data_IF_548930949173
#
_entry.id   IF_548930949173
#
_cell.length_a   1.000
_cell.length_b   1.000
_cell.length_c   1.000
_cell.angle_alpha   90.00
_cell.angle_beta   90.00
_cell.angle_gamma   90.00
#
_symmetry.space_group_name_H-M   'P 1'
#
loop_
_entity.id
_entity.type
_entity.pdbx_description
1 polymer ?
#
# COMPACT_ATOMS: atom_id res chain seq x y z
N UNK A 1 -20.66 9.54 -18.42
CA UNK A 1 -20.87 11.00 -18.07
C UNK A 1 -22.38 11.90 -17.56
N UNK A 2 -22.32 12.47 -16.82
CA UNK A 2 -23.71 13.10 -16.37
C UNK A 2 -24.63 13.31 -17.86
N UNK A 3 -24.06 13.53 -18.71
CA UNK A 3 -24.57 13.94 -20.07
C UNK A 3 -25.06 12.89 -21.13
N UNK A 4 -24.96 11.66 -20.50
CA UNK A 4 -24.89 10.43 -20.86
C UNK A 4 -23.97 9.80 -21.78
N UNK A 5 -24.17 9.00 -22.83
CA UNK A 5 -23.49 8.26 -23.50
C UNK A 5 -22.83 8.94 -24.68
N UNK A 6 -21.46 9.46 -25.05
CA UNK A 6 -21.07 10.05 -25.93
C UNK A 6 -20.09 8.81 -26.58
N UNK A 7 -19.92 8.92 -28.19
CA UNK A 7 -18.96 8.57 -28.60
C UNK A 7 -17.50 9.33 -29.43
N UNK A 8 -16.42 8.94 -28.97
CA UNK A 8 -15.18 9.81 -29.68
C UNK A 8 -13.81 9.07 -30.40
N UNK A 9 -14.47 9.24 -31.83
CA UNK A 9 -13.30 9.05 -33.06
C UNK A 9 -11.75 9.31 -32.76
N UNK A 10 -11.20 8.19 -32.38
CA UNK A 10 -9.85 8.16 -32.09
C UNK A 10 -8.71 8.11 -33.08
N UNK A 11 -7.55 7.81 -33.35
CA UNK A 11 -6.57 7.23 -33.74
C UNK A 11 -5.91 6.04 -33.24
N UNK A 12 -5.72 6.65 -31.61
CA UNK A 12 -4.91 6.07 -30.61
C UNK A 12 -5.86 6.49 -29.39
N UNK A 13 -5.85 5.51 -28.34
CA UNK A 13 -6.45 5.22 -26.78
C UNK A 13 -5.40 5.45 -26.20
N UNK A 14 -4.99 5.91 -25.05
CA UNK A 14 -4.13 5.62 -23.73
C UNK A 14 -5.63 5.18 -22.46
N UNK A 15 -4.81 4.00 -22.29
CA UNK A 15 -5.48 4.17 -21.09
C UNK A 15 -4.81 4.37 -19.87
N UNK A 16 -4.97 5.47 -18.64
CA UNK A 16 -4.08 5.86 -17.98
C UNK A 16 -5.14 6.24 -16.69
N UNK A 17 -5.50 4.88 -15.90
CA UNK A 17 -7.65 5.11 -15.18
C UNK A 17 -6.52 4.68 -13.73
N UNK A 18 -4.88 4.74 -13.42
CA UNK A 18 -4.71 4.21 -12.42
C UNK A 18 -4.73 2.68 -11.63
N UNK A 19 -4.75 2.35 -10.86
CA UNK A 19 -5.03 1.14 -10.22
C UNK A 19 -5.54 1.26 -8.56
N UNK A 20 -6.33 0.32 -8.08
CA UNK A 20 -6.32 0.32 -6.44
C UNK A 20 -6.02 -1.10 -5.76
N UNK A 21 -5.89 -0.60 -4.56
CA UNK A 21 -4.80 -2.00 -3.76
C UNK A 21 -5.90 -2.87 -3.78
N UNK A 22 -5.20 -4.37 -3.48
CA UNK A 22 -6.45 -5.30 -3.17
C UNK A 22 -7.10 -4.93 -2.00
N UNK A 23 -8.15 -5.31 -1.84
CA UNK A 23 -8.72 -5.41 -0.75
C UNK A 23 -7.91 -7.00 0.23
N UNK A 24 -8.60 -6.57 1.91
CA UNK A 24 -8.42 -7.64 2.76
C UNK A 24 -9.11 -9.00 1.93
N UNK A 25 -10.50 -8.96 1.77
CA UNK A 25 -11.33 -9.78 0.75
C UNK A 25 -10.76 -10.41 -0.70
N UNK A 26 -10.41 -9.41 -1.20
CA UNK A 26 -9.70 -9.80 -2.66
C UNK A 26 -8.70 -10.54 -2.64
N UNK A 27 -7.46 -11.08 -1.40
CA UNK A 27 -6.60 -11.74 -0.98
C UNK A 27 -6.76 -13.11 -0.69
N UNK A 28 -7.97 -13.22 -0.42
CA UNK A 28 -8.36 -14.36 0.41
C UNK A 28 -7.71 -14.61 1.69
N UNK A 29 -7.57 -13.31 2.48
CA UNK A 29 -6.55 -13.51 4.36
C UNK A 29 -7.52 -13.83 4.94
N UNK A 30 -7.58 -14.74 5.37
CA UNK A 30 -8.15 -15.66 6.39
C UNK A 30 -8.41 -14.86 8.02
N UNK A 31 -9.48 -15.62 8.72
CA UNK A 31 -9.10 -14.60 10.28
C UNK A 31 -10.65 -13.95 10.28
N UNK A 32 -10.65 -13.39 11.77
CA UNK A 32 -11.60 -12.45 11.69
C UNK A 32 -11.69 -11.22 10.81
N UNK A 33 -12.32 -10.05 11.00
CA UNK A 33 -12.33 -8.99 10.52
C UNK A 33 -12.45 -7.27 11.15
N UNK A 34 -11.12 -7.79 12.08
CA UNK A 34 -10.80 -6.50 12.91
C UNK A 34 -10.81 -4.92 12.22
N UNK A 35 -11.29 -3.99 13.12
CA UNK A 35 -11.53 -2.73 12.79
C UNK A 35 -10.13 -2.14 12.14
N UNK A 36 -8.76 -2.29 11.98
CA UNK A 36 -7.82 -1.96 11.71
C UNK A 36 -7.04 -2.42 10.51
N UNK A 37 -7.79 -3.52 10.20
CA UNK A 37 -7.25 -3.85 8.13
C UNK A 37 -7.73 -2.70 7.77
N UNK A 38 -7.22 -2.23 7.09
CA UNK A 38 -7.05 -1.31 5.79
C UNK A 38 -6.21 -1.35 4.56
N UNK A 39 -6.89 -0.81 3.51
CA UNK A 39 -5.91 -0.76 2.36
C UNK A 39 -4.83 0.39 2.45
N UNK A 40 -3.75 0.71 1.51
CA UNK A 40 -2.69 1.30 1.61
C UNK A 40 -3.27 2.96 1.07
N UNK A 41 -4.16 3.00 0.02
CA UNK A 41 -4.95 3.91 -0.36
C UNK A 41 -6.33 4.25 0.65
N UNK A 42 -6.75 3.84 1.34
CA UNK A 42 -7.21 4.40 2.36
C UNK A 42 -6.60 4.65 3.64
N UNK A 43 -5.40 4.19 4.30
CA UNK A 43 -4.60 4.88 4.98
C UNK A 43 -4.24 5.82 4.93
N UNK A 44 -3.84 6.20 3.41
CA UNK A 44 -3.38 7.13 3.18
C UNK A 44 -4.37 8.65 2.87
N UNK A 45 -5.95 7.77 2.95
CA UNK A 45 -6.86 9.23 2.58
C UNK A 45 -7.10 9.35 4.12
N UNK A 46 -7.05 8.67 4.86
CA UNK A 46 -6.93 8.79 6.19
C UNK A 46 -5.69 10.04 7.00
N UNK A 47 -4.63 9.98 6.33
CA UNK A 47 -3.82 10.80 6.99
C UNK A 47 -3.81 11.79 6.19
N UNK A 48 -3.83 11.97 4.86
CA UNK A 48 -3.49 13.42 4.17
C UNK A 48 -5.01 14.07 3.45
N UNK A 49 -5.87 13.01 3.95
CA UNK A 49 -7.20 13.82 3.60
C UNK A 49 -8.17 14.41 5.13
N UNK A 50 -7.87 13.75 5.58
CA UNK A 50 -8.57 13.73 7.30
C UNK A 50 -7.63 14.01 8.05
N UNK A 51 -6.75 14.17 7.92
CA UNK A 51 -5.32 14.41 9.25
C UNK A 51 -5.55 13.21 10.24
N UNK A 52 -6.03 12.00 9.93
CA UNK A 52 -6.11 11.41 11.06
C UNK A 52 -5.09 10.15 10.61
N UNK A 53 -4.40 9.45 11.94
CA UNK A 53 -3.17 8.38 12.04
C UNK A 53 -4.54 7.11 11.76
N UNK A 54 -4.29 6.29 11.67
CA UNK A 54 -4.80 4.85 11.09
C UNK A 54 -4.80 3.89 12.37
N UNK A 55 -3.41 3.94 12.80
CA UNK A 55 -2.92 3.14 13.94
C UNK A 55 -1.32 3.74 13.97
N UNK A 56 -1.13 3.77 15.54
CA UNK A 56 0.13 3.34 15.69
C UNK A 56 1.19 2.39 15.64
N UNK A 57 0.78 1.25 15.83
CA UNK A 57 1.43 0.09 15.62
C UNK A 57 0.86 -0.46 14.37
N UNK A 58 1.90 -0.84 13.33
CA UNK A 58 1.28 -1.45 11.97
C UNK A 58 2.02 -2.00 11.32
N UNK A 59 1.67 -3.11 10.26
CA UNK A 59 2.60 -4.06 10.27
C UNK A 59 1.55 -3.89 8.63
N UNK A 60 2.80 -4.10 7.69
CA UNK A 60 2.37 -3.98 5.95
C UNK A 60 2.32 -5.05 5.15
N UNK A 61 0.95 -5.57 4.80
CA UNK A 61 1.87 -6.71 3.80
C UNK A 61 1.57 -5.93 2.47
N UNK A 62 2.58 -6.92 1.21
CA UNK A 62 2.99 -6.31 0.46
C UNK A 62 4.27 -5.03 0.05
N UNK A 63 5.08 -5.44 -0.33
CA UNK A 63 6.46 -4.26 -0.56
C UNK A 63 6.07 -4.01 -2.03
N UNK A 64 4.86 -3.73 -2.62
CA UNK A 64 5.08 -2.90 -3.38
C UNK A 64 5.11 -1.47 -3.55
N UNK A 65 5.42 -0.29 -4.88
CA UNK A 65 5.85 0.93 -4.16
C UNK A 65 4.74 1.05 -2.93
N UNK A 66 3.71 1.34 -3.34
CA UNK A 66 2.54 2.00 -2.23
C UNK A 66 2.65 1.64 -0.79
N UNK A 67 2.70 0.36 -0.85
CA UNK A 67 3.09 -0.53 0.83
C UNK A 67 4.43 0.27 1.20
N UNK A 68 5.66 0.26 0.71
CA UNK A 68 6.59 1.22 1.00
C UNK A 68 6.83 2.74 1.52
N UNK A 69 5.98 3.01 0.32
CA UNK A 69 6.01 4.86 0.45
C UNK A 69 4.72 4.87 1.39
N UNK A 70 4.06 3.89 1.92
CA UNK A 70 2.70 3.98 3.66
C UNK A 70 3.76 3.76 4.54
N UNK A 71 4.71 2.73 4.38
CA UNK A 71 5.62 2.37 5.15
C UNK A 71 6.29 3.68 5.96
N UNK A 72 7.28 4.05 4.72
CA UNK A 72 7.93 5.79 4.93
C UNK A 72 7.08 6.38 5.36
N UNK A 73 5.63 7.25 5.09
CA UNK A 73 4.93 8.18 5.64
C UNK A 73 4.72 8.04 7.04
N UNK A 74 3.72 6.51 7.47
CA UNK A 74 3.18 6.55 8.44
C UNK A 74 4.18 6.79 9.72
N UNK A 75 5.63 6.06 9.29
CA UNK A 75 6.80 6.34 9.75
C UNK A 75 7.30 7.80 10.73
N UNK A 76 7.16 8.99 9.30
CA UNK A 76 7.28 10.06 9.66
C UNK A 76 5.69 10.82 10.39
N UNK A 77 5.34 9.93 10.58
CA UNK A 77 3.88 10.71 11.41
C UNK A 77 3.63 10.49 12.48
N UNK A 78 5.57 9.45 12.87
CA UNK A 78 5.19 8.94 14.05
C UNK A 78 4.24 7.96 14.87
N UNK A 79 3.80 7.01 13.94
CA UNK A 79 3.67 5.40 14.26
C UNK A 79 4.93 4.37 13.97
N UNK A 80 4.86 3.02 14.48
CA UNK A 80 5.95 2.21 14.89
C UNK A 80 5.39 1.35 13.44
N UNK A 81 6.04 1.19 12.71
CA UNK A 81 5.98 0.35 11.52
C UNK A 81 7.09 -1.08 11.64
N UNK A 82 6.24 -2.10 12.53
CA UNK A 82 6.80 -3.56 12.55
C UNK A 82 7.65 -4.02 11.67
N UNK A 83 6.80 -4.03 10.81
CA UNK A 83 7.46 -4.75 9.40
C UNK A 83 6.82 -4.58 8.20
N UNK A 84 7.55 -4.93 6.83
CA UNK A 84 6.88 -4.75 5.79
C UNK A 84 7.06 -6.39 5.17
N UNK A 85 5.89 -7.20 4.87
CA UNK A 85 5.89 -9.03 4.17
C UNK A 85 5.48 -8.73 3.33
N UNK A 86 6.68 -9.51 2.36
CA UNK A 86 5.96 -10.13 0.89
C UNK A 86 6.04 -11.35 0.64
N UNK A 87 5.11 -11.60 0.28
CA UNK A 87 5.10 -12.78 -0.61
C UNK A 87 6.18 -13.63 -1.53
N UNK A 88 6.98 -13.12 -2.14
CA UNK A 88 7.69 -12.72 -2.97
C UNK A 88 9.13 -13.38 -2.24
N UNK A 89 10.25 -14.02 -2.32
CA UNK A 89 11.14 -14.00 -1.90
C UNK A 89 12.49 -12.45 -2.05
N UNK A 90 11.54 -11.18 -2.99
CA UNK A 90 12.31 -10.21 -3.06
C UNK A 90 10.99 -9.30 -3.22
N UNK A 91 11.55 -7.95 -2.60
CA UNK A 91 10.44 -7.02 -2.78
C UNK A 91 9.86 -6.85 -4.35
N UNK A 92 8.64 -6.33 -4.29
CA UNK A 92 7.99 -6.54 -5.60
C UNK A 92 7.97 -5.16 -6.27
N UNK A 93 8.22 -4.06 -5.67
CA UNK A 93 8.54 -2.36 -6.14
C UNK A 93 10.00 -2.26 -6.67
N UNK A 94 9.59 -0.79 -6.89
CA UNK A 94 10.85 -0.33 -7.21
C UNK A 94 12.59 -0.05 -6.47
N UNK A 95 13.90 -0.67 -6.51
CA UNK A 95 14.56 -0.56 -5.97
C UNK A 95 15.06 0.80 -4.97
N UNK A 96 15.07 1.96 -5.81
CA UNK A 96 15.35 2.92 -4.90
C UNK A 96 14.02 3.13 -3.70
N UNK A 97 12.89 2.44 -3.62
CA UNK A 97 12.02 2.80 -2.59
C UNK A 97 12.48 1.94 -1.90
N UNK A 98 12.98 0.84 -1.91
CA UNK A 98 13.71 -0.24 -0.40
C UNK A 98 14.42 0.81 0.09
N UNK A 99 15.49 1.39 -0.02
CA UNK A 99 16.65 2.07 0.25
C UNK A 99 15.70 2.99 0.81
N UNK A 100 15.26 4.25 -0.17
CA UNK A 100 14.55 5.53 0.75
C UNK A 100 13.32 5.26 1.76
N UNK A 101 12.40 4.28 1.19
CA UNK A 101 11.34 4.01 2.55
C UNK A 101 11.69 2.94 3.60
N UNK A 102 12.39 1.87 3.39
CA UNK A 102 13.09 0.49 4.64
C UNK A 102 14.18 0.66 4.97
N UNK A 103 14.89 1.14 4.35
CA UNK A 103 16.25 1.10 4.92
C UNK A 103 16.96 2.28 5.74
N UNK A 104 16.83 3.62 4.94
CA UNK A 104 16.81 4.56 5.78
C UNK A 104 16.06 4.58 6.83
N UNK A 105 14.89 4.31 7.28
CA UNK A 105 13.91 3.91 8.28
C UNK A 105 14.19 2.93 9.51
N UNK A 106 15.06 2.35 9.03
CA UNK A 106 15.03 0.67 9.40
C UNK A 106 13.96 -0.21 9.92
N UNK A 107 13.24 0.57 8.79
CA UNK A 107 11.89 -0.41 8.75
C UNK A 107 11.84 -2.03 8.27
N UNK A 108 11.68 -3.28 9.24
CA UNK A 108 11.99 -4.33 8.87
C UNK A 108 11.70 -4.92 7.34
N UNK A 109 12.28 -5.56 6.47
CA UNK A 109 10.88 -6.27 5.25
C UNK A 109 11.58 -7.84 5.54
N UNK A 110 10.46 -8.27 5.30
CA UNK A 110 10.06 -9.94 5.85
C UNK A 110 9.65 -10.60 4.63
N UNK A 111 10.23 -11.55 4.23
CA UNK A 111 10.38 -12.32 2.92
C UNK A 111 9.08 -13.86 3.34
N UNK A 112 8.36 -14.20 2.82
CA UNK A 112 7.86 -15.52 3.08
C UNK A 112 9.05 -17.11 3.17
N UNK A 113 10.02 -16.83 3.27
CA UNK A 113 11.24 -17.75 3.52
C UNK A 113 11.87 -17.30 4.96
N UNK A 114 11.02 -15.91 5.19
CA UNK A 114 12.18 -15.64 6.13
C UNK A 114 10.74 -15.74 7.68
N UNK A 115 9.66 -16.18 7.24
CA UNK A 115 8.57 -16.38 8.75
C UNK A 115 9.30 -17.66 9.30
N UNK A 116 9.11 -16.99 10.66
CA UNK A 116 8.73 -17.86 11.51
C UNK A 116 8.16 -19.02 11.40
#
# INVERSE_FOLDING_TARGET
TRSGLRQYQAKAVVLAMGCKARSRGALGIPGERPAGVFTAGTAQAYMNLYNRMPGKEVVILGSGDIGMIMARRMTLEGAHVQAVFELKPYPSGLPRNIVQCLDDYKIPHRHRDSWP
#
